data_IF_746235894724
#
_entry.id   IF_746235894724
#
_cell.length_a   1.000
_cell.length_b   1.000
_cell.length_c   1.000
_cell.angle_alpha   90.00
_cell.angle_beta   90.00
_cell.angle_gamma   90.00
#
_symmetry.space_group_name_H-M   'P 1'
#
loop_
_entity.id
_entity.type
_entity.pdbx_description
1 polymer ?
#
# COMPACT_ATOMS: atom_id res chain seq x y z
N UNK A 1 -5.43 -7.03 -18.98
CA UNK A 1 -5.69 -7.52 -17.27
C UNK A 1 -7.50 -8.62 -17.91
N UNK A 2 -7.59 -9.66 -17.24
CA UNK A 2 -8.71 -10.38 -17.04
C UNK A 2 -10.53 -9.52 -16.92
N UNK A 3 -11.18 -9.90 -17.36
CA UNK A 3 -12.49 -8.98 -17.12
C UNK A 3 -12.71 -8.75 -15.37
N UNK A 4 -12.31 -10.51 -14.53
CA UNK A 4 -12.70 -10.59 -13.30
C UNK A 4 -11.45 -9.28 -12.57
N UNK A 5 -10.19 -8.75 -12.85
CA UNK A 5 -9.02 -7.75 -12.37
C UNK A 5 -9.22 -6.75 -12.42
N UNK A 6 -10.50 -6.48 -14.01
CA UNK A 6 -11.06 -5.23 -14.45
C UNK A 6 -12.25 -5.32 -13.15
N UNK A 7 -12.89 -5.81 -13.45
CA UNK A 7 -13.92 -5.88 -12.26
C UNK A 7 -13.64 -5.12 -10.84
N UNK A 8 -12.79 -6.13 -10.17
CA UNK A 8 -12.40 -5.90 -9.04
C UNK A 8 -11.43 -4.64 -8.88
N UNK A 9 -10.58 -3.77 -9.84
CA UNK A 9 -9.97 -3.18 -9.60
C UNK A 9 -11.34 -1.71 -9.83
N UNK A 10 -12.45 -2.06 -10.57
CA UNK A 10 -13.39 -0.60 -10.68
C UNK A 10 -14.68 -0.36 -9.78
N UNK A 11 -14.69 -1.69 -9.07
CA UNK A 11 -16.41 -1.99 -8.44
C UNK A 11 -15.97 -2.31 -7.16
N UNK A 12 -14.58 -2.65 -6.91
CA UNK A 12 -14.42 -3.82 -5.72
C UNK A 12 -13.46 -3.01 -5.24
N UNK A 13 -12.38 -2.35 -5.35
CA UNK A 13 -11.28 -1.85 -4.78
C UNK A 13 -11.78 -0.77 -3.34
N UNK A 14 -12.77 0.35 -3.91
CA UNK A 14 -12.97 1.07 -2.78
C UNK A 14 -13.64 0.65 -2.11
N UNK A 15 -14.56 -0.96 -1.92
CA UNK A 15 -15.15 -1.37 -1.45
C UNK A 15 -15.06 -2.33 0.14
N UNK A 16 -13.81 -2.55 -0.01
CA UNK A 16 -12.77 -3.41 0.81
C UNK A 16 -11.98 -2.43 1.58
N UNK A 17 -12.23 -3.00 3.13
CA UNK A 17 -11.34 -2.56 4.24
C UNK A 17 -10.00 -2.81 3.78
N UNK A 18 -8.99 -1.76 4.18
CA UNK A 18 -7.59 -1.91 3.95
C UNK A 18 -7.01 -0.83 2.87
N UNK A 19 -5.46 -0.84 3.52
CA UNK A 19 -4.89 0.14 2.94
C UNK A 19 -4.37 0.00 1.52
N UNK A 20 -4.13 0.25 0.67
CA UNK A 20 -3.33 0.07 -1.21
C UNK A 20 -3.77 1.24 -2.00
N UNK A 21 -2.50 1.79 -2.40
CA UNK A 21 -2.98 2.79 -3.15
C UNK A 21 -3.30 2.41 -4.50
N UNK A 22 -4.56 3.12 -5.41
CA UNK A 22 -5.27 2.40 -6.29
C UNK A 22 -4.26 2.47 -7.81
N UNK A 23 -2.92 2.90 -7.91
CA UNK A 23 -2.06 3.09 -8.99
C UNK A 23 -1.49 1.67 -8.87
N UNK A 24 -1.06 1.65 -7.16
CA UNK A 24 -0.30 0.54 -7.02
C UNK A 24 -0.90 -1.03 -7.17
N UNK A 25 -2.39 -1.21 -6.96
CA UNK A 25 -2.99 -1.72 -7.59
C UNK A 25 -3.24 -2.35 -8.97
N UNK A 26 -3.44 -1.20 -9.39
CA UNK A 26 -3.49 -1.24 -11.25
C UNK A 26 -2.22 -1.48 -11.80
N UNK A 27 -0.86 -1.47 -11.37
CA UNK A 27 0.54 -1.68 -11.56
C UNK A 27 0.76 -3.21 -11.35
N UNK A 28 0.42 -3.66 -10.07
CA UNK A 28 0.33 -5.22 -9.85
C UNK A 28 -0.28 -5.77 -10.53
N UNK A 29 -1.58 -5.56 -10.59
CA UNK A 29 -2.44 -6.72 -11.38
C UNK A 29 -1.87 -6.37 -12.68
N UNK A 30 -0.95 -5.02 -13.62
CA UNK A 30 -0.90 -5.11 -15.21
C UNK A 30 0.72 -6.04 -14.93
N UNK A 31 0.91 -5.90 -14.04
CA UNK A 31 2.94 -6.74 -13.99
C UNK A 31 2.71 -8.46 -14.15
N UNK A 32 1.59 -8.42 -13.09
CA UNK A 32 0.73 -9.92 -12.96
C UNK A 32 0.44 -10.44 -14.31
N UNK A 33 -0.48 -9.67 -14.97
CA UNK A 33 -0.66 -9.77 -16.66
C UNK A 33 0.10 -10.12 -17.07
N UNK A 34 0.92 -9.06 -17.06
CA UNK A 34 2.18 -9.07 -18.03
C UNK A 34 2.97 -10.79 -18.02
N UNK A 35 3.23 -10.86 -16.55
CA UNK A 35 4.08 -11.95 -16.76
C UNK A 35 3.49 -13.43 -17.74
N UNK A 36 1.98 -13.61 -17.24
CA UNK A 36 1.21 -14.36 -17.73
C UNK A 36 0.96 -14.35 -19.26
N UNK A 37 1.08 -13.15 -20.01
CA UNK A 37 0.79 -13.12 -21.46
C UNK A 37 2.77 -13.74 -21.70
N UNK A 38 3.33 -13.52 -20.75
CA UNK A 38 4.62 -14.19 -21.55
C UNK A 38 4.94 -15.41 -21.67
N UNK A 39 3.97 -16.23 -21.00
CA UNK A 39 3.83 -17.73 -20.81
C UNK A 39 5.13 -17.97 -19.78
N UNK A 40 4.92 -17.01 -18.29
CA UNK A 40 5.47 -17.05 -17.20
C UNK A 40 4.20 -17.74 -16.55
N UNK A 41 4.47 -19.25 -16.39
CA UNK A 41 3.49 -19.49 -15.58
C UNK A 41 4.23 -20.02 -13.92
N UNK A 42 3.44 -19.89 -12.88
CA UNK A 42 3.73 -19.94 -11.39
C UNK A 42 3.07 -19.74 -10.59
N UNK A 43 3.06 -19.71 -8.79
CA UNK A 43 1.75 -19.51 -8.10
C UNK A 43 2.36 -18.08 -7.45
N UNK A 44 1.10 -17.35 -6.93
CA UNK A 44 1.04 -16.31 -5.96
C UNK A 44 1.07 -16.54 -4.75
N UNK A 45 2.22 -15.27 -4.00
CA UNK A 45 1.70 -15.28 -2.33
C UNK A 45 1.80 -14.16 -1.89
N UNK A 46 0.91 -14.15 -0.75
CA UNK A 46 0.87 -12.90 0.00
C UNK A 46 1.17 -13.16 1.40
N UNK A 47 2.29 -12.07 1.77
CA UNK A 47 2.22 -11.97 3.26
C UNK A 47 1.74 -10.83 3.82
N UNK A 48 0.46 -10.75 4.83
CA UNK A 48 -0.10 -9.71 5.30
C UNK A 48 -1.29 -9.58 4.03
N UNK A 49 -2.26 -10.35 4.41
CA UNK A 49 -3.80 -10.61 3.53
C UNK A 49 -4.93 -9.45 3.98
N UNK A 50 -5.09 -9.49 5.06
CA UNK A 50 -6.23 -8.42 5.82
C UNK A 50 -7.77 -8.91 5.52
N UNK A 51 -7.91 -8.22 4.68
CA UNK A 51 -9.25 -8.53 3.98
C UNK A 51 -9.59 -9.06 2.33
N UNK A 52 -8.12 -8.44 1.93
CA UNK A 52 -7.71 -9.36 0.38
C UNK A 52 -7.58 -8.03 -0.51
N UNK A 53 -7.37 -6.92 -0.10
CA UNK A 53 -7.44 -5.89 -1.17
C UNK A 53 -6.54 -5.45 -1.54
N UNK A 54 -4.76 -5.77 -1.44
CA UNK A 54 -3.40 -6.34 -2.38
C UNK A 54 -3.92 -8.04 -2.78
N UNK A 55 -3.77 -8.47 -2.42
CA UNK A 55 -4.69 -10.18 -2.81
C UNK A 55 -5.07 -9.87 -4.20
N UNK A 56 -6.53 -9.82 -4.16
CA UNK A 56 -7.59 -9.30 -5.03
C UNK A 56 -6.93 -8.78 -6.38
N UNK A 57 -5.99 -7.88 -6.66
CA UNK A 57 -5.22 -7.62 -7.41
C UNK A 57 -4.24 -8.64 -8.26
N UNK A 58 -3.68 -9.23 -7.58
CA UNK A 58 -3.25 -10.43 -7.58
C UNK A 58 -4.00 -11.80 -8.51
N UNK A 59 -4.99 -11.87 -7.52
CA UNK A 59 -5.51 -13.27 -7.63
C UNK A 59 -6.09 -13.57 -8.76
N UNK A 60 -6.52 -12.41 -9.57
CA UNK A 60 -7.43 -12.76 -10.54
C UNK A 60 -6.31 -12.67 -12.26
N UNK A 61 -5.10 -13.19 -11.67
CA UNK A 61 -4.26 -13.10 -13.13
C UNK A 61 -4.13 -14.66 -12.97
N UNK A 62 -4.55 -15.52 -11.85
CA UNK A 62 -3.76 -16.73 -12.35
C UNK A 62 -4.18 -17.80 -13.41
N UNK A 63 -3.63 -18.58 -13.86
CA UNK A 63 -4.51 -19.63 -14.73
C UNK A 63 -4.21 -20.73 -13.95
N UNK A 64 -4.51 -21.70 -15.08
CA UNK A 64 -5.19 -22.70 -14.56
C UNK A 64 -4.10 -23.66 -13.99
N UNK A 65 -4.13 -24.42 -12.62
CA UNK A 65 -3.17 -25.09 -12.16
C UNK A 65 -1.80 -24.44 -11.17
N UNK A 66 -1.59 -23.46 -11.19
CA UNK A 66 -1.03 -22.34 -10.32
C UNK A 66 -1.89 -21.82 -9.10
N UNK A 67 -1.83 -21.95 -7.83
CA UNK A 67 -1.74 -21.79 -6.75
C UNK A 67 -1.66 -20.44 -6.22
N UNK A 68 -2.76 -19.94 -5.52
CA UNK A 68 -2.38 -18.69 -4.61
C UNK A 68 -2.39 -18.80 -3.11
N UNK A 69 -1.79 -18.10 -2.25
CA UNK A 69 -0.67 -18.91 -1.17
C UNK A 69 -1.37 -17.20 -0.28
N UNK A 70 -2.00 -17.36 0.78
CA UNK A 70 -2.49 -16.35 1.50
C UNK A 70 -2.16 -16.56 2.45
N UNK A 71 -0.55 -16.01 3.35
CA UNK A 71 -0.24 -15.64 4.53
C UNK A 71 -0.59 -14.59 5.23
N UNK A 72 -1.35 -14.75 6.54
CA UNK A 72 -1.76 -13.79 7.14
C UNK A 72 -2.54 -14.26 9.11
N UNK A 73 -1.52 -13.88 9.82
CA UNK A 73 -2.67 -14.44 11.53
C UNK A 73 -3.92 -13.99 11.64
N UNK A 74 -4.72 -13.34 10.78
CA UNK A 74 -6.42 -13.46 10.99
C UNK A 74 -6.52 -12.88 12.11
N UNK A 75 -7.47 -13.86 12.76
CA UNK A 75 -7.86 -13.78 14.15
C UNK A 75 -6.70 -14.76 15.09
N UNK A 76 -5.86 -14.55 15.26
CA UNK A 76 -4.57 -15.00 15.69
C UNK A 76 -3.50 -14.00 16.27
N UNK A 77 -4.54 -12.79 16.36
CA UNK A 77 -3.73 -11.00 16.74
C UNK A 77 -3.18 -11.34 17.99
N UNK A 78 -2.76 -12.56 18.67
CA UNK A 78 -1.82 -12.12 19.97
C UNK A 78 -0.35 -12.59 19.09
N UNK A 79 -0.12 -12.95 17.72
CA UNK A 79 1.13 -13.09 16.94
C UNK A 79 1.08 -11.36 16.37
N UNK A 80 0.27 -10.35 16.07
CA UNK A 80 0.41 -9.14 15.70
C UNK A 80 0.96 -8.23 17.18
N UNK A 81 2.28 -8.74 16.84
CA UNK A 81 3.65 -7.93 17.54
C UNK A 81 3.39 -6.63 17.41
N UNK A 82 3.14 -5.63 16.59
CA UNK A 82 3.33 -4.40 16.10
C UNK A 82 2.32 -3.43 16.01
N UNK A 83 0.84 -4.10 15.82
CA UNK A 83 -0.49 -4.07 15.95
C UNK A 83 -0.92 -3.27 14.12
N UNK A 84 -0.33 -3.51 13.31
CA UNK A 84 -0.40 -2.97 12.17
C UNK A 84 -1.89 -3.41 11.30
N UNK A 85 -2.38 -4.26 11.85
CA UNK A 85 -3.70 -4.33 11.06
C UNK A 85 -4.55 -5.15 12.16
N UNK A 86 -6.31 -5.02 11.41
CA UNK A 86 -6.89 -7.14 12.36
C UNK A 86 -7.46 -6.86 11.19
N UNK A 87 -6.97 -8.27 10.17
CA UNK A 87 -7.49 -8.60 9.60
C UNK A 87 -8.85 -9.89 9.76
N UNK A 88 -9.58 -10.00 9.36
CA UNK A 88 -10.81 -11.02 9.33
C UNK A 88 -10.56 -12.05 7.74
N UNK A 89 -10.44 -13.89 8.22
CA UNK A 89 -10.64 -14.26 7.27
C UNK A 89 -11.87 -14.80 6.57
N UNK A 90 -12.49 -14.29 7.18
CA UNK A 90 -14.01 -14.40 6.84
C UNK A 90 -14.50 -13.24 5.46
N UNK A 91 -14.31 -11.83 5.87
CA UNK A 91 -14.21 -10.87 5.08
C UNK A 91 -13.03 -10.82 3.83
N UNK A 92 -12.12 -11.38 4.09
CA UNK A 92 -11.58 -12.08 2.93
C UNK A 92 -11.96 -12.87 2.23
N UNK A 93 -12.48 -14.04 2.51
CA UNK A 93 -12.99 -15.21 1.78
C UNK A 93 -14.52 -14.85 0.98
N UNK A 94 -15.03 -13.47 1.43
CA UNK A 94 -16.71 -13.64 1.12
C UNK A 94 -16.16 -12.00 0.28
N UNK A 95 -14.80 -11.59 0.09
CA UNK A 95 -14.49 -10.92 -0.74
C UNK A 95 -14.03 -11.28 -2.09
N UNK A 96 -13.02 -12.91 -1.70
CA UNK A 96 -12.90 -13.51 -3.23
C UNK A 96 -13.97 -14.19 -3.72
N UNK A 97 -15.07 -14.22 -2.83
CA UNK A 97 -16.01 -14.76 -3.46
C UNK A 97 -16.57 -13.87 -4.75
N UNK A 98 -16.72 -12.52 -4.31
CA UNK A 98 -17.45 -11.41 -5.12
C UNK A 98 -16.37 -11.19 -6.24
N UNK A 99 -15.33 -11.08 -5.82
CA UNK A 99 -13.99 -10.12 -6.82
C UNK A 99 -13.09 -11.12 -7.77
N UNK A 100 -12.89 -12.58 -7.20
CA UNK A 100 -12.05 -13.52 -7.98
C UNK A 100 -12.93 -15.12 -7.55
N UNK A 101 -14.22 -14.89 -8.40
CA UNK A 101 -15.13 -16.29 -8.43
C UNK A 101 -14.31 -17.38 -9.14
N UNK A 102 -14.45 -18.54 -8.50
CA UNK A 102 -13.68 -19.58 -8.85
C UNK A 102 -12.40 -19.36 -8.66
N UNK A 103 -11.60 -18.41 -7.91
CA UNK A 103 -9.76 -18.62 -7.38
C UNK A 103 -10.25 -19.03 -6.03
N UNK A 104 -10.24 -19.96 -5.23
CA UNK A 104 -9.34 -20.62 -4.29
C UNK A 104 -8.07 -20.26 -3.75
N UNK A 105 -8.07 -19.75 -2.34
CA UNK A 105 -6.80 -19.64 -2.10
C UNK A 105 -6.29 -20.73 -0.86
N UNK A 106 -4.93 -21.44 -1.05
CA UNK A 106 -4.37 -22.00 0.16
C UNK A 106 -4.00 -21.07 0.99
N UNK A 107 -4.73 -21.08 2.16
CA UNK A 107 -4.55 -19.96 3.68
C UNK A 107 -3.62 -20.82 4.12
N UNK A 108 -2.75 -20.08 4.84
CA UNK A 108 -1.86 -20.25 5.94
C UNK A 108 -2.05 -19.36 7.05
N UNK A 109 -2.79 -19.70 7.66
CA UNK A 109 -3.04 -18.96 9.07
C UNK A 109 -2.08 -19.04 10.13
N UNK A 110 -0.90 -18.57 9.82
CA UNK A 110 0.38 -18.67 10.66
C UNK A 110 0.70 -16.92 10.24
N UNK A 111 1.93 -16.52 11.18
CA UNK A 111 3.06 -15.67 11.60
C UNK A 111 4.06 -15.89 10.36
N UNK A 112 4.29 -15.27 9.68
CA UNK A 112 5.38 -15.70 8.47
C UNK A 112 6.71 -16.01 9.07
N UNK A 113 7.04 -15.22 10.63
CA UNK A 113 8.27 -15.79 11.41
C UNK A 113 7.94 -17.41 11.74
N UNK A 114 7.04 -17.98 11.23
CA UNK A 114 7.11 -19.57 11.70
C UNK A 114 7.42 -20.18 10.68
N UNK A 115 6.96 -19.66 9.23
CA UNK A 115 6.72 -20.59 8.34
C UNK A 115 8.46 -20.88 7.95
N UNK A 116 9.46 -20.65 8.35
CA UNK A 116 10.89 -21.38 8.05
C UNK A 116 10.77 -22.83 9.18
N UNK A 117 10.24 -22.50 10.36
CA UNK A 117 9.91 -23.67 10.68
C UNK A 117 9.30 -24.67 10.62
N UNK A 118 8.30 -24.54 9.70
CA UNK A 118 6.93 -25.04 8.59
C UNK A 118 7.83 -25.92 7.68
N UNK A 119 9.09 -25.36 6.98
CA UNK A 119 9.61 -25.80 6.02
C UNK A 119 8.73 -25.09 4.27
N UNK A 120 8.01 -24.20 5.03
CA UNK A 120 6.90 -23.81 3.69
C UNK A 120 8.04 -22.94 2.37
N UNK A 121 9.18 -22.70 2.80
CA UNK A 121 10.07 -21.68 2.24
C UNK A 121 10.47 -23.16 1.14
N UNK A 122 11.07 -24.20 1.57
CA UNK A 122 11.72 -25.62 1.00
C UNK A 122 10.60 -26.30 0.21
N UNK A 123 9.68 -26.07 0.60
CA UNK A 123 8.43 -27.01 0.05
C UNK A 123 7.76 -26.09 -1.63
N UNK A 124 7.92 -24.87 -1.36
CA UNK A 124 7.64 -24.18 -2.54
C UNK A 124 8.84 -23.11 -2.91
N UNK A 125 10.07 -24.12 -3.04
CA UNK A 125 11.04 -23.20 -3.48
C UNK A 125 11.03 -23.21 -5.25
N UNK A 126 11.21 -21.92 -5.65
CA UNK A 126 10.99 -21.72 -7.36
C UNK A 126 9.40 -21.89 -7.85
N UNK A 127 8.81 -21.58 -7.25
CA UNK A 127 7.28 -22.11 -7.69
C UNK A 127 6.95 -20.48 -7.67
N UNK A 128 7.32 -19.37 -7.11
CA UNK A 128 6.08 -18.29 -6.85
C UNK A 128 6.68 -17.61 -7.98
N UNK A 129 5.40 -16.54 -8.86
CA UNK A 129 5.93 -15.57 -10.29
C UNK A 129 5.52 -14.61 -9.66
N UNK A 130 4.90 -14.34 -8.49
CA UNK A 130 4.62 -12.90 -7.67
C UNK A 130 4.03 -12.92 -6.60
N UNK A 131 5.26 -11.66 -5.69
CA UNK A 131 5.27 -12.45 -3.91
C UNK A 131 4.87 -10.98 -3.32
N UNK A 132 3.70 -10.49 -3.18
CA UNK A 132 3.64 -9.34 -2.19
C UNK A 132 4.01 -9.43 -0.59
N UNK A 133 5.00 -8.51 0.20
CA UNK A 133 4.99 -8.64 1.19
C UNK A 133 4.52 -7.27 1.92
N UNK A 134 3.63 -7.45 2.91
CA UNK A 134 2.13 -6.59 3.40
C UNK A 134 2.16 -6.70 5.09
N UNK A 135 2.62 -7.63 5.36
CA UNK A 135 3.04 -8.09 7.02
C UNK A 135 2.87 -7.27 7.90
N UNK A 136 4.01 -7.59 8.87
CA UNK A 136 4.27 -6.31 9.98
C UNK A 136 5.46 -5.59 9.67
N UNK A 137 5.38 -4.69 10.39
CA UNK A 137 6.14 -3.51 10.12
C UNK A 137 7.84 -3.29 10.69
N UNK A 138 8.05 -4.62 11.82
CA UNK A 138 9.13 -4.91 12.46
C UNK A 138 10.56 -4.79 10.91
N UNK A 139 11.25 -4.70 11.91
CA UNK A 139 12.88 -4.90 10.62
C UNK A 139 12.97 -6.61 10.43
N UNK A 140 12.71 -7.14 11.83
CA UNK A 140 12.95 -8.69 12.14
C UNK A 140 11.95 -9.44 10.61
N UNK A 141 10.65 -9.11 10.83
CA UNK A 141 10.25 -9.75 9.98
C UNK A 141 10.46 -9.29 8.91
N UNK A 142 9.73 -8.09 8.26
CA UNK A 142 10.61 -7.90 6.70
C UNK A 142 12.05 -8.13 6.23
N UNK A 143 13.04 -8.18 7.25
CA UNK A 143 14.07 -9.40 7.03
C UNK A 143 13.68 -10.99 6.36
N UNK A 144 13.28 -11.44 7.19
CA UNK A 144 12.60 -12.62 8.01
C UNK A 144 11.62 -13.08 5.94
N UNK A 145 10.98 -12.11 5.85
CA UNK A 145 9.93 -12.03 4.28
C UNK A 145 10.47 -11.88 3.47
N UNK A 146 11.55 -10.61 2.93
CA UNK A 146 12.27 -11.05 1.78
C UNK A 146 12.99 -12.39 1.67
N UNK A 147 13.76 -12.89 2.86
CA UNK A 147 14.13 -13.96 2.81
C UNK A 147 13.17 -15.26 2.36
N UNK A 148 12.48 -15.32 2.54
CA UNK A 148 10.93 -16.89 2.54
C UNK A 148 10.53 -16.15 0.57
N UNK A 149 10.70 -14.80 0.58
CA UNK A 149 10.25 -13.98 -0.89
C UNK A 149 11.19 -14.87 -1.90
N UNK A 150 12.48 -14.38 -1.56
CA UNK A 150 13.93 -14.64 -2.25
C UNK A 150 14.21 -16.37 -2.62
N UNK A 151 13.69 -17.50 -1.42
CA UNK A 151 13.61 -18.77 -1.66
C UNK A 151 12.37 -19.43 -2.76
N UNK A 152 11.59 -19.00 -2.20
CA UNK A 152 10.60 -19.21 -2.49
C UNK A 152 10.02 -18.78 -4.30
N UNK A 153 10.84 -17.41 -4.54
CA UNK A 153 10.32 -17.10 -5.81
C UNK A 153 11.30 -17.57 -7.15
N UNK A 154 10.65 -17.96 -8.30
CA UNK A 154 11.41 -18.26 -9.72
C UNK A 154 12.06 -17.42 -10.30
N UNK A 155 12.78 -17.75 -11.23
CA UNK A 155 13.56 -16.31 -12.18
C UNK A 155 12.64 -15.41 -12.89
N UNK A 156 13.23 -14.08 -12.66
CA UNK A 156 12.57 -13.75 -13.40
C UNK A 156 11.16 -12.90 -12.92
N UNK A 157 10.63 -13.43 -11.41
CA UNK A 157 9.54 -13.18 -10.20
C UNK A 157 9.80 -11.56 -9.84
N UNK A 158 8.13 -11.26 -9.55
CA UNK A 158 8.16 -9.84 -9.16
C UNK A 158 8.04 -10.41 -7.09
N UNK A 159 8.70 -9.25 -6.60
CA UNK A 159 8.71 -8.97 -4.98
C UNK A 159 7.96 -7.60 -4.88
N UNK A 160 7.17 -7.61 -4.32
CA UNK A 160 6.70 -6.13 -4.34
C UNK A 160 6.71 -5.91 -2.73
N UNK A 161 7.13 -4.94 -1.79
CA UNK A 161 6.95 -5.01 -0.26
C UNK A 161 6.40 -3.56 -0.08
N UNK A 162 5.69 -3.50 0.54
CA UNK A 162 4.48 -2.38 1.48
C UNK A 162 5.60 -1.03 2.24
N UNK A 163 4.96 -0.47 2.22
CA UNK A 163 5.38 0.72 3.46
C UNK A 163 7.13 0.97 3.84
N UNK A 164 7.86 1.14 2.94
CA UNK A 164 9.66 1.00 2.45
C UNK A 164 9.60 2.34 3.21
N UNK A 165 8.66 3.47 2.33
CA UNK A 165 9.57 4.58 2.93
C UNK A 165 8.41 5.30 3.83
N UNK A 166 7.17 4.73 4.48
CA UNK A 166 6.51 4.92 5.49
C UNK A 166 7.15 5.47 6.51
N UNK A 167 6.71 6.77 7.09
CA UNK A 167 7.43 7.47 8.40
C UNK A 167 6.97 6.58 9.67
N UNK A 168 5.64 5.77 9.54
CA UNK A 168 5.53 5.14 10.53
C UNK A 168 5.73 3.81 10.71
N UNK A 169 6.18 3.46 10.13
CA UNK A 169 6.84 2.13 9.59
C UNK A 169 8.39 1.57 9.07
N UNK A 170 8.94 2.35 9.93
CA UNK A 170 10.70 2.61 9.97
C UNK A 170 11.22 1.13 9.86
N UNK A 171 10.59 0.13 10.45
CA UNK A 171 11.19 -1.11 10.74
C UNK A 171 11.11 -2.04 9.33
N UNK A 172 10.36 -1.56 8.10
CA UNK A 172 10.22 -2.23 6.93
C UNK A 172 11.65 -1.96 6.20
N UNK A 173 11.91 0.16 6.01
CA UNK A 173 13.24 0.04 5.55
C UNK A 173 14.39 -0.56 5.98
N UNK A 174 14.48 -0.44 7.20
CA UNK A 174 15.43 -0.68 8.11
C UNK A 174 15.67 -2.24 7.45
N UNK A 175 14.57 -3.38 7.75
CA UNK A 175 14.80 -4.93 7.21
C UNK A 175 14.85 -4.54 5.80
N UNK A 176 14.57 -3.98 4.75
CA UNK A 176 14.69 -4.10 3.48
C UNK A 176 16.43 -3.72 3.41
N UNK A 177 16.80 -2.88 3.75
CA UNK A 177 18.74 -2.56 4.10
C UNK A 177 19.49 -3.53 4.44
N UNK A 178 19.30 -3.98 5.61
CA UNK A 178 19.92 -5.39 6.24
C UNK A 178 19.68 -6.47 5.39
N UNK A 179 18.47 -6.92 4.65
CA UNK A 179 18.23 -7.87 3.78
C UNK A 179 19.31 -7.36 2.02
N UNK A 180 19.61 -6.31 1.72
CA UNK A 180 20.11 -5.93 0.57
C UNK A 180 22.07 -5.40 1.15
N UNK A 181 21.94 -5.20 2.46
CA UNK A 181 23.62 -4.97 2.73
C UNK A 181 24.16 -6.47 3.21
N UNK A 182 23.12 -7.11 3.50
CA UNK A 182 23.70 -8.58 3.97
C UNK A 182 23.63 -9.56 2.35
N UNK A 183 23.62 -9.02 1.40
CA UNK A 183 23.65 -10.10 0.20
C UNK A 183 22.17 -10.55 -0.51
N UNK A 184 21.55 -9.94 -0.16
CA UNK A 184 19.93 -10.33 -1.13
C UNK A 184 19.99 -10.43 -2.18
N UNK A 185 19.54 -11.16 -2.74
CA UNK A 185 19.90 -11.40 -4.82
C UNK A 185 18.69 -10.51 -5.53
N UNK A 186 17.30 -10.43 -4.59
CA UNK A 186 16.39 -9.74 -5.08
C UNK A 186 16.70 -8.30 -5.68
N UNK A 187 16.51 -7.97 -6.81
CA UNK A 187 17.27 -6.32 -6.96
C UNK A 187 15.49 -5.45 -7.41
N UNK A 188 15.85 -4.17 -6.59
CA UNK A 188 14.75 -3.36 -6.95
C UNK A 188 14.88 -2.71 -8.30
N UNK A 189 13.87 -2.08 -8.76
CA UNK A 189 13.84 -1.53 -9.93
C UNK A 189 12.63 -0.79 -9.88
N UNK A 190 11.69 -0.35 -9.23
CA UNK A 190 11.07 0.83 -9.33
C UNK A 190 10.56 0.64 -7.69
N UNK A 191 10.46 1.92 -7.61
CA UNK A 191 9.23 2.64 -6.38
C UNK A 191 7.65 3.14 -7.11
N UNK A 192 6.66 2.50 -6.82
CA UNK A 192 5.61 2.71 -7.23
C UNK A 192 4.84 3.60 -5.67
N UNK A 193 3.98 3.89 -5.47
CA UNK A 193 3.02 4.59 -4.64
C UNK A 193 3.00 3.68 -2.88
N UNK A 194 4.02 3.84 -2.09
CA UNK A 194 3.96 2.39 -1.11
C UNK A 194 4.51 1.71 -1.10
N UNK A 195 4.96 1.03 -2.56
CA UNK A 195 5.63 -0.44 -2.43
C UNK A 195 7.21 -0.34 -3.44
N UNK A 196 7.59 -0.76 -2.84
CA UNK A 196 9.48 -1.07 -3.61
C UNK A 196 8.95 -2.82 -4.59
N UNK A 197 9.51 -2.40 -5.96
CA UNK A 197 9.46 -3.68 -6.37
C UNK A 197 10.81 -4.00 -6.48
N UNK A 198 10.87 -5.38 -6.64
CA UNK A 198 12.44 -6.25 -6.66
C UNK A 198 11.65 -7.39 -7.72
N UNK A 199 13.13 -7.72 -8.31
CA UNK A 199 13.00 -8.73 -9.21
C UNK A 199 14.18 -9.77 -8.81
N UNK A 200 14.40 -10.84 -9.57
CA UNK A 200 15.32 -11.91 -10.00
C UNK A 200 16.48 -12.22 -11.04
N UNK A 201 17.46 -11.45 -10.88
CA UNK A 201 18.28 -11.20 -12.51
C UNK A 201 18.02 -9.91 -13.22
N UNK A 202 19.20 -9.49 -13.50
CA UNK A 202 19.24 -8.80 -14.37
C UNK A 202 18.75 -8.30 -15.83
N UNK A 203 18.29 -9.33 -16.21
CA UNK A 203 17.70 -9.36 -17.56
C UNK A 203 16.05 -9.37 -17.07
N UNK A 204 15.84 -9.21 -16.22
CA UNK A 204 14.37 -9.38 -15.65
C UNK A 204 14.14 -8.13 -15.12
N UNK A 205 15.26 -7.60 -14.51
CA UNK A 205 15.20 -6.45 -14.02
C UNK A 205 15.16 -4.65 -15.07
N UNK A 206 16.03 -5.36 -16.17
CA UNK A 206 15.61 -4.48 -17.40
C UNK A 206 14.50 -4.82 -17.94
N UNK A 207 13.94 -5.68 -18.16
CA UNK A 207 12.79 -5.94 -19.01
C UNK A 207 11.28 -5.46 -17.94
N UNK A 208 11.67 -5.71 -16.65
CA UNK A 208 10.46 -4.86 -15.87
C UNK A 208 10.56 -3.34 -15.88
N UNK A 209 11.77 -2.83 -15.80
CA UNK A 209 11.92 -1.25 -16.04
C UNK A 209 11.28 -1.10 -16.98
N UNK A 210 11.86 -1.45 -18.37
CA UNK A 210 11.38 -1.02 -19.34
C UNK A 210 9.60 -0.74 -19.93
N UNK A 211 9.03 -2.14 -19.22
CA UNK A 211 7.45 -2.45 -19.46
C UNK A 211 7.37 -1.04 -18.31
N UNK A 212 7.66 -0.76 -17.20
CA UNK A 212 7.27 0.36 -16.59
C UNK A 212 7.07 1.65 -17.44
N UNK A 213 8.29 1.37 -17.60
CA UNK A 213 8.63 3.33 -18.04
C UNK A 213 7.49 3.59 -19.83
N UNK A 214 7.56 2.13 -20.11
CA UNK A 214 7.09 2.53 -21.74
C UNK A 214 5.43 2.48 -20.82
N UNK A 215 4.30 1.64 -20.43
CA UNK A 215 3.15 1.52 -19.91
C UNK A 215 2.82 2.99 -19.08
N UNK A 216 3.82 3.10 -17.76
CA UNK A 216 3.22 4.33 -17.29
C UNK A 216 3.93 5.36 -17.01
N UNK A 217 4.21 6.10 -18.46
CA UNK A 217 5.18 7.14 -19.13
C UNK A 217 4.86 8.43 -18.46
N UNK A 218 3.39 8.54 -18.13
CA UNK A 218 2.67 9.69 -17.51
C UNK A 218 2.85 9.96 -16.23
N UNK A 219 3.09 8.36 -15.41
CA UNK A 219 3.04 8.53 -14.10
C UNK A 219 4.26 8.46 -13.66
N UNK A 220 5.62 8.64 -14.40
CA UNK A 220 6.50 8.31 -13.93
C UNK A 220 7.63 9.93 -13.68
N UNK A 221 7.50 10.00 -12.27
CA UNK A 221 8.01 11.53 -11.96
C UNK A 221 9.87 11.52 -12.04
N UNK A 222 10.45 10.54 -12.04
CA UNK A 222 11.89 10.32 -12.14
C UNK A 222 12.34 8.94 -12.36
N UNK A 223 13.38 8.36 -13.69
CA UNK A 223 13.84 7.58 -13.28
C UNK A 223 15.49 7.35 -13.23
N UNK A 224 16.00 6.21 -12.69
CA UNK A 224 17.55 6.16 -12.93
C UNK A 224 17.75 6.72 -10.94
N UNK A 225 16.85 6.51 -10.26
CA UNK A 225 16.86 6.83 -8.44
C UNK A 225 18.06 6.40 -8.12
N UNK A 226 19.22 6.65 -7.19
CA UNK A 226 19.48 6.19 -6.19
C UNK A 226 18.67 5.39 -4.80
N UNK A 227 18.83 4.31 -4.94
CA UNK A 227 18.74 3.11 -4.02
C UNK A 227 19.61 2.25 -3.20
N UNK A 228 20.59 2.46 -2.30
CA UNK A 228 21.76 2.00 -2.14
C UNK A 228 22.69 2.29 -3.41
N UNK A 229 23.08 0.77 -3.65
CA UNK A 229 23.70 0.59 -5.11
C UNK A 229 22.94 0.25 -6.24
N UNK A 230 21.34 0.09 -5.93
CA UNK A 230 20.68 0.02 -7.04
C UNK A 230 20.03 1.67 -7.54
N UNK A 231 19.36 1.18 -9.14
CA UNK A 231 19.07 2.33 -9.78
C UNK A 231 17.72 1.98 -10.18
N UNK A 232 17.00 2.67 -9.16
CA UNK A 232 15.33 2.41 -9.79
C UNK A 232 14.82 3.41 -10.22
N UNK A 233 13.57 3.11 -10.79
CA UNK A 233 12.40 4.24 -11.12
C UNK A 233 11.26 4.42 -10.37
N UNK A 234 11.31 5.56 -10.11
CA UNK A 234 9.86 6.47 -9.64
C UNK A 234 8.71 6.58 -9.80
N UNK A 235 7.56 6.06 -9.46
CA UNK A 235 6.00 5.83 -10.38
C UNK A 235 5.23 6.77 -9.30
N UNK A 236 4.65 7.92 -9.70
CA UNK A 236 3.91 8.63 -8.79
C UNK A 236 2.33 8.04 -8.87
N UNK A 237 1.75 8.24 -8.06
CA UNK A 237 -0.34 7.91 -8.13
C UNK A 237 -0.74 8.84 -9.12
N UNK A 238 -1.46 8.00 -9.73
CA UNK A 238 -2.16 9.08 -10.89
C UNK A 238 -3.57 8.72 -10.77
N UNK A 239 -4.45 9.22 -10.35
CA UNK A 239 -5.79 9.47 -10.40
C UNK A 239 -6.68 9.28 -11.42
N UNK A 240 -6.48 8.91 -12.56
CA UNK A 240 -6.48 9.29 -13.90
C UNK A 240 -6.74 7.62 -13.95
N UNK A 241 -5.59 6.96 -13.89
CA UNK A 241 -5.57 5.47 -14.04
C UNK A 241 -6.76 4.81 -14.18
N UNK A 242 -7.41 5.30 -13.53
CA UNK A 242 -8.94 4.15 -13.00
C UNK A 242 -10.05 4.91 -13.78
N UNK A 243 -9.67 6.27 -13.90
CA UNK A 243 -10.99 6.62 -14.77
C UNK A 243 -11.30 6.45 -16.11
N UNK A 244 -9.75 6.38 -17.14
CA UNK A 244 -9.94 6.07 -18.70
C UNK A 244 -9.84 4.39 -18.87
N UNK A 245 -10.31 3.70 -17.68
CA UNK A 245 -10.61 2.34 -17.64
C UNK A 245 -11.98 1.98 -17.83
N UNK A 246 -12.94 3.20 -17.20
CA UNK A 246 -14.45 3.73 -17.11
C UNK A 246 -14.94 3.36 -18.60
N UNK A 247 -15.85 2.42 -19.10
CA UNK A 247 -16.81 2.43 -20.52
C UNK A 247 -17.15 4.55 -20.22
N UNK A 248 -17.29 5.02 -21.31
CA UNK A 248 -18.64 6.21 -21.14
C UNK A 248 -20.13 5.60 -21.29
N UNK A 249 -21.03 6.03 -20.29
CA UNK A 249 -21.80 5.58 -20.03
C UNK A 249 -22.53 4.28 -18.90
N UNK A 250 -22.26 4.11 -18.01
CA UNK A 250 -22.22 3.02 -17.08
C UNK A 250 -22.62 4.36 -16.22
N UNK A 251 -23.73 4.11 -15.93
CA UNK A 251 -24.34 5.26 -14.74
C UNK A 251 -24.31 4.21 -13.37
N UNK A 252 -24.06 4.90 -12.57
CA UNK A 252 -23.84 4.37 -10.88
C UNK A 252 -25.05 3.30 -10.92
N UNK A 253 -25.08 1.91 -10.79
CA UNK A 253 -26.02 1.70 -10.21
C UNK A 253 -25.62 1.57 -8.97
N UNK A 254 -26.41 1.90 -7.75
CA UNK A 254 -26.14 2.18 -6.17
C UNK A 254 -26.55 3.77 -5.63
N UNK A 255 -27.54 4.43 -6.23
CA UNK A 255 -28.12 5.71 -6.26
C UNK A 255 -28.39 5.99 -4.22
N UNK A 256 -29.19 4.51 -3.87
CA UNK A 256 -29.94 4.78 -3.02
C UNK A 256 -28.98 4.04 -1.35
N UNK A 257 -28.26 3.38 -1.62
CA UNK A 257 -27.19 3.21 -0.79
C UNK A 257 -26.28 4.15 -0.49
N UNK A 258 -25.46 4.64 -1.64
CA UNK A 258 -24.24 5.86 -1.87
C UNK A 258 -25.14 6.73 -1.21
N UNK A 259 -26.32 7.06 -0.96
CA UNK A 259 -27.01 8.44 -0.46
C UNK A 259 -27.38 8.03 1.29
N UNK A 260 -27.90 6.94 1.67
CA UNK A 260 -27.60 6.66 3.10
C UNK A 260 -26.48 6.66 3.44
N UNK A 261 -25.28 5.92 3.15
CA UNK A 261 -24.18 6.14 3.35
C UNK A 261 -23.10 7.87 3.61
N UNK A 262 -23.72 7.79 2.75
CA UNK A 262 -23.41 9.12 2.44
C UNK A 262 -23.79 10.68 3.65
N UNK A 263 -25.05 9.99 3.65
CA UNK A 263 -26.15 10.85 5.17
C UNK A 263 -25.48 10.23 6.20
N UNK A 264 -24.91 8.76 6.70
CA UNK A 264 -24.74 9.20 7.95
C UNK A 264 -22.84 9.46 8.02
N UNK A 265 -21.97 9.23 6.80
CA UNK A 265 -21.09 9.42 7.06
C UNK A 265 -21.09 11.58 7.14
N UNK A 266 -21.70 12.05 6.75
CA UNK A 266 -22.12 13.67 6.76
C UNK A 266 -22.77 13.34 8.33
N UNK A 267 -23.42 13.07 9.11
CA UNK A 267 -24.02 13.16 10.15
C UNK A 267 -22.59 12.63 11.01
N UNK A 268 -21.93 11.80 10.84
CA UNK A 268 -21.08 11.69 11.89
C UNK A 268 -19.41 12.94 11.76
N UNK A 269 -19.93 13.14 10.64
CA UNK A 269 -19.07 14.60 9.86
C UNK A 269 -19.28 15.76 11.05
N UNK A 270 -20.40 15.97 10.88
CA UNK A 270 -21.11 16.94 12.06
C UNK A 270 -20.64 16.89 12.90
N UNK A 271 -20.89 16.01 13.60
CA UNK A 271 -20.60 15.55 14.98
C UNK A 271 -19.77 15.33 15.50
N UNK A 272 -18.47 15.13 14.54
CA UNK A 272 -16.99 15.24 14.26
C UNK A 272 -16.25 16.62 14.68
N UNK A 273 -16.93 17.33 13.80
CA UNK A 273 -17.00 18.96 13.82
C UNK A 273 -17.49 19.80 15.16
N UNK A 274 -18.82 19.56 15.73
CA UNK A 274 -19.27 19.80 16.82
C UNK A 274 -18.05 19.63 17.85
N UNK A 275 -17.72 18.09 18.05
CA UNK A 275 -16.77 17.80 19.72
C UNK A 275 -15.12 18.47 18.94
N UNK A 276 -14.91 18.60 18.29
CA UNK A 276 -13.59 19.64 17.32
C UNK A 276 -13.74 21.11 17.76
N UNK A 277 -15.30 21.67 17.93
CA UNK A 277 -15.42 22.67 17.79
C UNK A 277 -15.58 22.79 19.42
N UNK A 278 -16.17 22.29 20.60
CA UNK A 278 -16.12 22.37 21.84
C UNK A 278 -14.83 22.07 22.51
N UNK A 279 -14.04 21.23 21.88
CA UNK A 279 -12.61 21.05 22.28
C UNK A 279 -11.73 22.37 21.67
N UNK A 280 -11.67 22.88 20.97
CA UNK A 280 -11.50 24.20 20.55
C UNK A 280 -11.63 24.99 22.02
N UNK A 281 -12.90 25.85 22.11
CA UNK A 281 -13.41 26.32 22.90
C UNK A 281 -12.77 25.85 24.79
N UNK A 282 -12.57 24.51 25.02
CA UNK A 282 -12.33 24.77 25.75
C UNK A 282 -10.55 24.63 26.29
N UNK A 283 -10.08 24.62 24.81
CA UNK A 283 -8.74 25.38 24.99
C UNK A 283 -8.40 26.20 24.98
N UNK A 284 -9.07 27.21 24.31
CA UNK A 284 -9.14 28.68 24.72
C UNK A 284 -9.47 29.46 25.63
N UNK A 285 -10.41 28.44 26.99
CA UNK A 285 -10.71 28.77 28.10
C UNK A 285 -9.58 28.29 29.04
N UNK A 286 -8.94 27.46 28.39
CA UNK A 286 -7.94 26.92 29.54
C UNK A 286 -6.55 28.12 28.91
N UNK A 287 -6.54 28.31 27.66
CA UNK A 287 -5.58 29.16 27.44
C UNK A 287 -5.13 30.80 27.99
N UNK A 288 -6.72 31.36 28.52
CA UNK A 288 -7.07 32.66 28.57
C UNK A 288 -6.58 32.17 30.26
N UNK A 289 -7.15 31.35 31.16
CA UNK A 289 -6.53 30.92 32.30
C UNK A 289 -5.51 30.26 32.64
N UNK A 290 -4.03 30.17 31.56
CA UNK A 290 -2.88 29.91 31.77
C UNK A 290 -2.08 31.07 31.32
N UNK A 291 -2.45 32.12 31.54
CA UNK A 291 -1.20 33.30 30.87
C UNK A 291 -0.12 33.23 31.09
N UNK A 292 1.02 32.32 31.45
CA UNK A 292 2.23 32.06 31.22
C UNK A 292 2.56 31.19 29.65
N UNK A 293 1.64 30.98 28.98
CA UNK A 293 2.32 30.05 28.08
C UNK A 293 2.18 30.79 26.47
N UNK A 294 1.48 32.09 26.62
CA UNK A 294 1.30 33.25 25.54
C UNK A 294 2.60 33.76 25.44
N UNK A 295 3.65 34.04 26.56
CA UNK A 295 4.97 34.12 26.24
C UNK A 295 5.92 33.85 25.49
N UNK A 296 6.20 32.33 25.65
CA UNK A 296 6.86 31.10 25.01
C UNK A 296 6.69 30.89 23.46
N UNK A 297 5.14 31.27 23.06
CA UNK A 297 4.00 31.19 21.62
C UNK A 297 5.33 32.07 21.05
N UNK A 298 5.40 33.37 21.87
CA UNK A 298 6.44 34.66 20.62
C UNK A 298 7.89 34.19 20.18
N UNK A 299 8.21 33.68 21.57
CA UNK A 299 10.01 32.99 21.06
C UNK A 299 9.94 31.66 20.22
N UNK A 300 8.89 31.04 20.35
CA UNK A 300 8.73 29.91 19.42
C UNK A 300 9.03 30.44 17.63
N UNK A 301 7.52 31.08 17.65
CA UNK A 301 7.51 31.57 16.49
C UNK A 301 8.71 32.56 15.99
N UNK A 302 9.67 33.30 16.62
CA UNK A 302 10.86 34.22 16.11
C UNK A 302 11.70 33.15 15.70
N UNK A 303 11.57 31.59 16.29
CA UNK A 303 12.68 30.23 16.10
C UNK A 303 12.39 30.19 15.04
N UNK A 304 11.05 29.37 14.57
CA UNK A 304 10.57 29.00 13.26
C UNK A 304 10.70 29.69 11.80
N UNK A 305 10.81 30.93 11.90
CA UNK A 305 10.97 31.89 11.24
C UNK A 305 12.38 31.61 10.62
N UNK A 306 13.30 31.31 10.93
CA UNK A 306 14.44 30.31 10.60
C UNK A 306 14.55 28.92 9.88
N UNK A 307 13.31 27.97 9.69
CA UNK A 307 13.59 26.75 9.33
C UNK A 307 12.94 26.83 7.69
N UNK A 308 12.46 27.78 7.14
CA UNK A 308 12.02 28.27 5.68
C UNK A 308 12.52 27.33 4.58
N UNK A 309 13.90 26.53 5.03
CA UNK A 309 14.39 25.79 4.10
C UNK A 309 14.38 24.03 3.94
N UNK A 310 13.92 23.29 4.83
CA UNK A 310 13.59 22.05 4.76
C UNK A 310 12.27 21.51 5.30
N UNK A 311 11.15 20.86 4.23
CA UNK A 311 10.46 19.65 3.78
C UNK A 311 8.86 20.14 3.23
N UNK A 312 8.55 19.18 2.43
CA UNK A 312 7.48 18.67 1.79
C UNK A 312 6.88 18.35 2.60
N UNK A 313 6.57 18.04 3.97
CA UNK A 313 5.93 17.20 5.07
C UNK A 313 4.44 17.62 4.82
N UNK A 314 3.48 16.78 4.98
CA UNK A 314 1.83 17.16 4.79
C UNK A 314 1.42 17.64 6.27
N UNK A 315 2.10 18.10 7.03
CA UNK A 315 1.82 19.15 8.21
C UNK A 315 2.59 20.61 7.81
N UNK A 316 3.17 20.47 6.42
CA UNK A 316 3.19 22.00 6.25
C UNK A 316 1.81 22.65 5.22
N UNK A 317 1.69 21.78 4.80
CA UNK A 317 -0.09 21.70 3.79
C UNK A 317 -1.07 21.94 4.76
N UNK A 318 -1.29 21.25 5.57
CA UNK A 318 -2.22 21.27 6.76
C UNK A 318 -1.86 22.65 7.71
N UNK A 319 -0.68 23.42 7.53
CA UNK A 319 -0.69 24.62 8.49
C UNK A 319 -1.12 25.59 6.97
N UNK A 320 -0.63 25.04 5.92
CA UNK A 320 -0.68 26.23 5.42
C UNK A 320 -2.16 26.51 4.57
N UNK A 321 -2.99 25.16 4.80
CA UNK A 321 -4.35 25.51 4.70
C UNK A 321 -5.07 26.46 5.88
N UNK A 322 -4.86 25.74 6.76
CA UNK A 322 -4.77 26.86 8.07
C UNK A 322 -5.16 27.72 8.12
N UNK A 323 -3.79 28.58 7.75
CA UNK A 323 -3.32 29.95 7.65
C UNK A 323 -4.57 30.76 6.25
N UNK A 324 -4.57 29.79 4.91
CA UNK A 324 -4.97 30.52 3.80
C UNK A 324 -6.60 30.31 3.90
N UNK A 325 -7.31 29.72 5.17
CA UNK A 325 -8.21 30.31 6.03
C UNK A 325 -8.45 31.32 6.31
N UNK A 326 -7.81 32.00 6.60
CA UNK A 326 -8.02 33.78 7.12
C UNK A 326 -7.58 34.60 6.32
N UNK A 327 -7.31 34.38 5.24
CA UNK A 327 -6.59 35.02 4.34
C UNK A 327 -7.70 35.80 3.11
N UNK A 328 -8.82 35.99 3.18
CA UNK A 328 -9.61 36.83 2.30
C UNK A 328 -10.78 37.61 2.87
N UNK A 329 -10.05 38.88 3.05
CA UNK A 329 -11.09 39.83 3.41
C UNK A 329 -11.84 40.27 2.32
N UNK A 330 -13.68 40.26 2.16
CA UNK A 330 -14.26 41.75 1.64
C UNK A 330 -15.67 41.83 3.00
N UNK A 331 -16.20 43.17 2.95
CA UNK A 331 -16.06 44.44 2.05
C UNK A 331 -16.19 45.72 3.50
N UNK A 332 -15.22 47.00 2.87
CA UNK A 332 -15.09 48.35 2.93
C UNK A 332 -13.87 49.11 2.97
#
# INVERSE_FOLDING_TARGET
MTNSATHYLLSGFDRIAGWLNPTTAHIMAALADRQRRDGMEGDIAEIGVHHGKSFLALANSIAAGEKLFAIDVFEDQHKNTDKSGSGSRQAFLDNMRIYAPGKVPEIIQESSLDLPAMHWPEQHAGSIRFFSIDGSHTREATLNDLRIAEQTVKAGAIVAVDDVLSSHWLGVISGVFDYLSKGGTLLPFAMVPNKLLLTSGEPSRAKWSEFLRSRYARSMSKSGVKFLDHSIDIIEEDALLMKEQRPDGVSEPGGEIIEDQARQAGIEREALSAQIAALKERCNVLEAENNEWALERDETLAQLGRWKVFSTSRIYRIMKAYIGIRGSTPPM
#
